data_IF_597231728987
#
_entry.id   IF_597231728987
#
_cell.length_a   1.000
_cell.length_b   1.000
_cell.length_c   1.000
_cell.angle_alpha   90.00
_cell.angle_beta   90.00
_cell.angle_gamma   90.00
#
_symmetry.space_group_name_H-M   'P 1'
#
loop_
_entity.id
_entity.type
_entity.pdbx_description
1 polymer ?
#
# COMPACT_ATOMS: atom_id res chain seq x y z
N UNK A 1 4.66 -1.59 -4.96
CA UNK A 1 2.81 -1.20 -4.71
C UNK A 1 2.56 -2.28 -4.76
N UNK A 2 1.28 -3.38 -4.57
CA UNK A 2 1.03 -4.88 -4.56
C UNK A 2 -0.45 -4.53 -4.60
N UNK A 3 -1.05 -5.05 -5.59
CA UNK A 3 -2.48 -4.74 -6.84
C UNK A 3 -3.11 -6.38 -6.06
N UNK A 4 -3.86 -6.99 -5.54
CA UNK A 4 -4.62 -7.69 -5.77
C UNK A 4 -6.05 -7.72 -7.22
N UNK A 5 -5.86 -8.38 -7.46
CA UNK A 5 -7.43 -8.60 -8.85
C UNK A 5 -8.25 -9.84 -8.51
N UNK A 6 -9.27 -9.83 -8.38
CA UNK A 6 -9.92 -10.49 -8.04
C UNK A 6 -11.36 -10.60 -9.21
N UNK A 7 -11.68 -11.72 -9.79
CA UNK A 7 -12.52 -11.67 -10.72
C UNK A 7 -12.54 -13.30 -11.42
N UNK A 8 -13.64 -13.68 -11.59
CA UNK A 8 -13.80 -15.47 -11.27
C UNK A 8 -13.57 -15.89 -12.86
N UNK A 9 -13.72 -15.03 -13.89
CA UNK A 9 -13.30 -15.31 -15.32
C UNK A 9 -11.87 -14.55 -15.32
N UNK A 10 -11.10 -15.14 -15.57
CA UNK A 10 -9.38 -15.23 -15.99
C UNK A 10 -9.01 -14.33 -17.12
N UNK A 11 -10.22 -14.81 -18.72
CA UNK A 11 -9.75 -13.06 -19.09
C UNK A 11 -9.94 -11.78 -18.44
N UNK A 12 -11.21 -11.68 -18.47
CA UNK A 12 -11.14 -10.27 -17.68
C UNK A 12 -10.44 -10.01 -16.22
N UNK A 13 -9.79 -10.66 -15.70
CA UNK A 13 -8.70 -10.98 -14.84
C UNK A 13 -7.66 -10.29 -15.34
N UNK A 14 -7.25 -10.71 -16.88
CA UNK A 14 -5.74 -10.38 -17.50
C UNK A 14 -5.96 -9.24 -18.02
N UNK A 15 -7.37 -8.86 -18.57
CA UNK A 15 -7.52 -7.55 -19.36
C UNK A 15 -7.54 -6.07 -17.78
N UNK A 16 -7.68 -6.60 -16.67
CA UNK A 16 -7.78 -5.27 -15.86
C UNK A 16 -6.29 -5.41 -15.38
N UNK A 17 -5.34 -6.07 -15.52
CA UNK A 17 -4.04 -6.63 -15.21
C UNK A 17 -3.33 -5.74 -16.13
N UNK A 18 -3.25 -5.40 -17.23
CA UNK A 18 -3.16 -4.79 -18.54
C UNK A 18 -3.50 -3.48 -18.30
N UNK A 19 -4.36 -3.20 -18.07
CA UNK A 19 -5.34 -2.07 -18.13
C UNK A 19 -4.34 -1.14 -17.01
N UNK A 20 -4.73 -1.88 -15.88
CA UNK A 20 -4.34 -1.16 -14.56
C UNK A 20 -2.72 -0.48 -14.54
N UNK A 21 -1.46 -1.89 -15.13
CA UNK A 21 -0.35 -1.55 -15.68
C UNK A 21 0.05 -0.78 -16.58
N UNK A 22 -0.86 -0.41 -17.56
CA UNK A 22 -0.63 0.78 -18.73
C UNK A 22 -0.72 1.86 -18.06
N UNK A 23 -2.60 2.38 -17.20
CA UNK A 23 -2.49 3.60 -16.47
C UNK A 23 -1.48 3.85 -15.65
N UNK A 24 -1.04 3.01 -14.87
CA UNK A 24 0.17 3.12 -13.62
C UNK A 24 1.55 3.28 -14.40
N UNK A 25 1.90 2.76 -15.76
CA UNK A 25 3.38 3.54 -16.32
C UNK A 25 2.87 4.79 -16.72
N UNK A 26 2.16 5.27 -16.80
CA UNK A 26 1.37 6.46 -17.40
C UNK A 26 1.78 7.84 -16.41
N UNK A 27 1.77 7.03 -15.01
CA UNK A 27 1.93 7.97 -13.99
C UNK A 27 3.14 7.99 -13.15
N UNK A 28 4.60 7.03 -13.72
CA UNK A 28 5.50 6.79 -13.44
C UNK A 28 5.93 5.40 -12.60
N UNK A 29 4.67 4.99 -12.29
CA UNK A 29 4.71 3.83 -11.21
C UNK A 29 4.92 2.33 -12.20
N UNK A 30 6.80 2.65 -12.23
CA UNK A 30 7.07 0.80 -12.99
C UNK A 30 7.12 0.27 -12.20
N UNK A 31 6.93 -0.18 -10.82
CA UNK A 31 7.17 -0.97 -9.83
C UNK A 31 6.07 -1.46 -9.06
N UNK A 32 4.94 -2.09 -9.86
CA UNK A 32 3.91 -3.06 -9.45
C UNK A 32 3.73 -4.19 -9.43
N UNK A 33 3.24 -5.04 -8.60
CA UNK A 33 3.06 -6.57 -8.92
C UNK A 33 1.14 -6.63 -8.37
N UNK A 34 0.94 -7.19 -9.57
CA UNK A 34 -0.41 -7.58 -9.66
C UNK A 34 -0.45 -9.14 -9.00
N UNK A 35 -1.09 -9.47 -8.10
CA UNK A 35 -1.67 -10.55 -7.88
C UNK A 35 -3.50 -11.16 -8.63
N UNK A 36 -3.83 -11.87 -9.40
CA UNK A 36 -4.45 -12.22 -9.68
C UNK A 36 -4.94 -13.66 -8.70
N UNK A 37 -6.66 -13.55 -8.27
CA UNK A 37 -7.16 -14.72 -7.63
C UNK A 37 -8.39 -14.85 -8.18
N UNK A 38 -8.61 -16.02 -8.63
CA UNK A 38 -10.05 -16.43 -8.90
C UNK A 38 -11.38 -16.53 -8.49
N UNK A 39 -10.67 -17.07 -7.11
CA UNK A 39 -12.05 -16.70 -5.77
C UNK A 39 -12.06 -15.71 -4.67
N UNK A 40 -12.63 -15.53 -3.83
CA UNK A 40 -12.78 -14.75 -2.84
C UNK A 40 -11.65 -15.17 -1.74
N UNK A 41 -11.75 -16.45 -1.23
CA UNK A 41 -10.63 -17.49 -0.71
C UNK A 41 -9.45 -16.67 -0.37
N UNK A 42 -8.88 -17.39 -1.83
CA UNK A 42 -7.61 -16.82 -2.08
C UNK A 42 -7.49 -15.26 -2.15
N UNK A 43 -8.52 -14.63 -2.88
CA UNK A 43 -8.16 -13.03 -2.14
C UNK A 43 -8.15 -12.34 -0.85
N UNK A 44 -8.57 -12.92 -0.06
CA UNK A 44 -8.18 -13.14 1.57
C UNK A 44 -7.14 -13.63 2.18
N UNK A 45 -6.82 -14.92 1.97
CA UNK A 45 -5.61 -15.26 2.13
C UNK A 45 -4.03 -14.39 1.34
N UNK A 46 -4.48 -14.12 0.38
CA UNK A 46 -3.15 -13.02 -0.50
C UNK A 46 -3.39 -11.48 0.45
N UNK A 47 -4.55 -11.17 0.89
CA UNK A 47 -4.77 -9.49 1.82
C UNK A 47 -4.14 -9.88 3.20
N UNK A 48 -4.20 -11.28 4.17
CA UNK A 48 -3.42 -11.37 4.72
C UNK A 48 -2.39 -12.04 5.02
N UNK A 49 -1.68 -12.47 3.63
CA UNK A 49 0.08 -13.04 3.54
C UNK A 49 0.85 -11.94 2.85
N UNK A 50 0.28 -11.43 2.64
CA UNK A 50 0.97 -10.01 1.07
C UNK A 50 0.40 -8.86 1.60
N UNK A 51 1.63 -7.96 1.74
CA UNK A 51 1.08 -6.35 1.83
C UNK A 51 -0.03 -5.83 0.70
N UNK A 52 -0.51 -6.41 0.55
CA UNK A 52 -1.94 -5.72 -0.60
C UNK A 52 -2.61 -4.23 -0.45
N UNK A 53 -2.21 -3.21 -1.20
CA UNK A 53 -2.73 -1.86 -0.98
C UNK A 53 -3.76 -1.37 -1.92
N UNK A 54 -4.04 -2.07 -3.22
CA UNK A 54 -5.11 -1.85 -3.60
C UNK A 54 -5.94 -3.26 -4.25
N UNK A 55 -7.33 -3.25 -4.22
CA UNK A 55 -8.20 -4.63 -4.97
C UNK A 55 -8.83 -3.94 -6.35
N UNK A 56 -8.71 -4.59 -7.45
CA UNK A 56 -9.76 -4.31 -7.88
C UNK A 56 -10.97 -6.12 -8.05
N UNK A 57 -11.72 -5.21 -7.73
CA UNK A 57 -12.96 -6.96 -7.28
C UNK A 57 -14.10 -6.42 -7.97
N UNK A 58 -14.39 -7.52 -8.31
CA UNK A 58 -15.50 -8.48 -9.82
C UNK A 58 -16.70 -7.84 -8.29
N UNK A 59 -17.99 -7.78 -8.65
CA UNK A 59 -18.85 -7.94 -7.97
C UNK A 59 -19.35 -9.42 -8.09
N UNK A 60 -19.87 -9.73 -9.09
CA UNK A 60 -20.70 -10.76 -9.69
C UNK A 60 -19.53 -12.19 -9.78
N UNK A 61 -19.47 -12.64 -8.45
CA UNK A 61 -18.39 -14.51 -8.98
C UNK A 61 -19.78 -15.50 -8.44
N UNK A 62 -19.66 -16.74 -8.88
CA UNK A 62 -20.53 -17.61 -9.08
C UNK A 62 -20.76 -18.17 -7.03
N UNK A 63 -19.60 -18.04 -6.39
CA UNK A 63 -19.21 -18.16 -5.19
C UNK A 63 -19.01 -17.13 -3.66
N UNK A 64 -18.93 -15.87 -4.25
CA UNK A 64 -18.82 -14.96 -3.73
C UNK A 64 -19.43 -13.97 -4.08
N UNK A 65 -20.46 -12.68 -2.96
CA UNK A 65 -20.40 -11.86 -3.28
C UNK A 65 -19.39 -10.52 -3.19
N UNK A 66 -19.14 -9.91 -4.34
CA UNK A 66 -17.87 -8.87 -4.00
C UNK A 66 -18.29 -7.72 -2.78
N UNK A 67 -19.39 -7.48 -2.55
CA UNK A 67 -19.78 -6.82 -1.90
C UNK A 67 -19.65 -7.42 -0.40
N UNK A 68 -20.13 -8.28 -0.08
CA UNK A 68 -19.54 -9.33 1.15
C UNK A 68 -18.28 -9.71 1.25
N UNK A 69 -17.14 -9.77 0.34
CA UNK A 69 -16.24 -9.66 0.03
C UNK A 69 -14.94 -8.93 0.53
N UNK A 70 -16.16 -7.88 0.16
CA UNK A 70 -15.23 -5.89 0.33
C UNK A 70 -15.51 -5.50 1.74
N UNK A 71 -16.92 -6.07 2.45
CA UNK A 71 -16.45 -5.92 3.80
C UNK A 71 -15.65 -6.54 4.99
N UNK A 72 -15.45 -7.70 4.65
CA UNK A 72 -14.43 -9.01 5.09
C UNK A 72 -13.15 -8.25 5.18
N UNK A 73 -12.95 -7.69 3.91
CA UNK A 73 -11.67 -6.82 3.89
C UNK A 73 -11.15 -5.64 4.44
N UNK A 74 -12.10 -4.93 4.73
CA UNK A 74 -12.46 -3.63 5.41
C UNK A 74 -12.47 -3.97 6.84
N UNK A 75 -12.89 -4.83 7.42
CA UNK A 75 -13.03 -5.41 8.52
C UNK A 75 -11.42 -5.81 8.71
N UNK A 76 -10.86 -6.82 8.30
CA UNK A 76 -9.39 -7.21 8.32
C UNK A 76 -8.50 -6.01 8.30
N UNK A 77 -8.66 -5.17 7.12
CA UNK A 77 -7.65 -4.13 6.64
C UNK A 77 -8.40 -2.90 6.03
N UNK A 78 -8.89 -1.77 6.87
CA UNK A 78 -9.34 -0.76 5.97
C UNK A 78 -8.87 0.14 5.45
N UNK A 79 -7.35 -0.19 5.80
CA UNK A 79 -6.34 0.78 4.66
C UNK A 79 -6.28 -0.03 3.63
N UNK A 80 -6.51 -0.86 2.90
CA UNK A 80 -6.51 -1.68 1.76
C UNK A 80 -8.03 -0.86 0.69
N UNK A 81 -7.15 -0.36 -0.37
CA UNK A 81 -8.15 0.58 -1.09
C UNK A 81 -9.21 -0.14 -2.02
N UNK A 82 -10.06 -0.18 -2.44
CA UNK A 82 -11.14 -1.35 -2.98
C UNK A 82 -11.69 -0.28 -4.29
N UNK A 83 -11.60 -1.10 -5.38
CA UNK A 83 -12.20 -0.55 -6.80
C UNK A 83 -12.82 -1.41 -7.29
N UNK A 84 -14.22 -1.65 -7.51
CA UNK A 84 -15.16 -2.58 -7.93
C UNK A 84 -15.24 -2.29 -9.42
N UNK A 85 -15.19 -3.25 -10.36
CA UNK A 85 -15.23 -3.75 -11.80
C UNK A 85 -16.07 -4.59 -12.09
N UNK A 86 -17.12 -4.07 -12.85
CA UNK A 86 -18.31 -5.05 -12.87
C UNK A 86 -18.82 -5.06 -14.28
N UNK A 87 -19.98 -5.52 -15.30
CA UNK A 87 -20.44 -5.24 -16.32
C UNK A 87 -21.42 -4.47 -15.95
N UNK A 88 -22.29 -4.67 -15.07
CA UNK A 88 -23.77 -4.24 -14.09
C UNK A 88 -23.33 -2.62 -13.57
N UNK A 89 -23.71 -1.84 -14.44
CA UNK A 89 -24.14 -0.55 -14.16
C UNK A 89 -24.53 -0.12 -13.28
N UNK A 90 -26.14 -0.59 -12.72
CA UNK A 90 -27.23 -0.55 -11.97
C UNK A 90 -26.30 -0.29 -10.55
N UNK A 91 -25.34 -1.27 -10.41
CA UNK A 91 -24.34 -1.64 -9.05
C UNK A 91 -23.93 -0.88 -8.81
N UNK A 92 -23.22 0.74 -9.07
CA UNK A 92 -22.72 1.85 -9.11
C UNK A 92 -23.76 2.04 -7.57
N UNK A 93 -24.75 2.32 -7.89
CA UNK A 93 -25.63 2.88 -6.38
C UNK A 93 -25.35 2.01 -5.26
N UNK A 94 -25.53 0.54 -5.20
CA UNK A 94 -25.34 -0.51 -4.23
C UNK A 94 -23.68 -0.23 -3.50
N UNK A 95 -22.72 -0.23 -4.62
CA UNK A 95 -21.68 0.19 -4.46
C UNK A 95 -21.07 1.28 -3.29
N UNK A 96 -22.20 2.58 -3.36
CA UNK A 96 -21.76 3.26 -2.26
C UNK A 96 -21.87 3.18 -0.50
N UNK A 97 -23.11 1.78 -0.31
CA UNK A 97 -22.72 1.31 1.00
C UNK A 97 -21.31 0.81 1.29
N UNK A 98 -20.64 0.32 0.96
CA UNK A 98 -19.61 0.09 0.75
C UNK A 98 -18.60 0.42 0.99
N UNK A 99 -18.42 1.81 0.50
CA UNK A 99 -17.68 3.27 0.35
C UNK A 99 -16.46 2.98 -0.38
N UNK A 100 -16.01 1.99 -1.34
CA UNK A 100 -15.30 1.82 -2.75
C UNK A 100 -14.20 3.27 -3.16
N UNK A 101 -13.09 2.89 -3.48
CA UNK A 101 -12.61 4.29 -3.78
C UNK A 101 -12.80 4.47 -5.37
N UNK A 102 -13.27 3.75 -6.20
CA UNK A 102 -13.86 3.92 -7.44
C UNK A 102 -14.90 2.83 -7.54
N UNK A 103 -15.76 2.80 -9.19
CA UNK A 103 -16.31 2.47 -9.91
C UNK A 103 -15.56 1.87 -10.81
N UNK A 104 -15.52 1.13 -11.77
CA UNK A 104 -14.72 0.81 -13.61
C UNK A 104 -15.91 -0.09 -13.72
N UNK A 105 -16.24 0.35 -14.88
CA UNK A 105 -17.13 -0.74 -15.80
C UNK A 105 -16.63 -0.84 -16.50
N UNK A 106 -16.69 -2.56 -17.20
CA UNK A 106 -15.87 -3.27 -17.87
C UNK A 106 -16.47 -2.97 -19.65
N UNK A 107 -17.58 -2.63 -19.82
CA UNK A 107 -18.09 -1.85 -21.01
C UNK A 107 -16.85 -0.08 -21.64
N UNK A 108 -16.42 0.58 -20.19
CA UNK A 108 -16.02 2.02 -20.18
C UNK A 108 -14.51 1.59 -19.69
N UNK A 109 -13.87 0.31 -19.76
CA UNK A 109 -12.73 0.28 -18.77
C UNK A 109 -11.59 1.08 -19.06
N UNK A 110 -11.15 0.84 -20.30
CA UNK A 110 -10.18 2.02 -20.24
C UNK A 110 -10.10 3.55 -19.85
N UNK A 111 -11.32 4.22 -19.89
CA UNK A 111 -11.61 5.47 -19.67
C UNK A 111 -11.96 5.69 -17.67
N UNK A 112 -12.18 4.72 -17.16
CA UNK A 112 -12.60 4.70 -15.95
C UNK A 112 -11.46 3.62 -15.18
N UNK A 113 -10.55 2.98 -16.13
CA UNK A 113 -9.20 2.93 -14.82
C UNK A 113 -8.51 3.54 -15.08
N UNK A 114 -8.32 4.39 -15.75
CA UNK A 114 -7.52 5.87 -15.59
C UNK A 114 -8.01 6.29 -14.57
N UNK A 115 -8.93 7.11 -14.93
CA UNK A 115 -9.32 7.82 -13.41
C UNK A 115 -9.65 6.98 -11.96
N UNK A 116 -9.86 5.99 -11.96
CA UNK A 116 -9.69 5.11 -10.90
C UNK A 116 -8.53 5.07 -9.99
N UNK A 117 -7.17 4.72 -10.98
CA UNK A 117 -5.86 4.39 -10.77
C UNK A 117 -5.33 6.14 -10.54
N UNK A 118 -5.87 7.34 -11.34
CA UNK A 118 -5.62 8.58 -10.98
C UNK A 118 -5.94 9.12 -9.50
N UNK A 119 -6.97 8.84 -9.21
CA UNK A 119 -7.89 8.89 -7.84
C UNK A 119 -6.90 8.27 -6.89
N UNK A 120 -6.81 6.91 -6.91
CA UNK A 120 -5.86 6.00 -5.72
C UNK A 120 -4.43 7.02 -5.58
N UNK A 121 -3.35 7.17 -6.66
CA UNK A 121 -2.08 7.39 -6.57
C UNK A 121 -2.07 8.97 -5.79
N UNK A 122 -3.45 10.15 -6.13
CA UNK A 122 -4.15 11.36 -4.93
C UNK A 122 -4.32 10.85 -4.03
N UNK A 123 -5.22 9.54 -3.56
CA UNK A 123 -5.60 9.12 -2.60
C UNK A 123 -4.29 9.15 -1.16
N UNK A 124 -2.88 7.47 -1.98
CA UNK A 124 -1.69 7.38 -1.73
C UNK A 124 -1.13 8.21 -0.98
N UNK A 125 -0.80 9.83 -2.00
CA UNK A 125 0.10 10.87 -1.67
C UNK A 125 -0.58 11.71 -0.51
N UNK A 126 -1.93 10.95 -0.96
CA UNK A 126 -2.36 11.97 0.90
C UNK A 126 -2.18 11.64 2.04
N UNK A 127 -1.82 10.32 2.40
CA UNK A 127 -2.15 9.46 3.54
C UNK A 127 -1.40 10.62 4.66
N UNK A 128 -1.77 10.77 5.45
CA UNK A 128 -1.22 12.04 6.12
C UNK A 128 -0.98 11.29 7.56
N UNK A 129 -0.14 11.51 8.12
CA UNK A 129 0.45 11.18 9.44
C UNK A 129 0.05 12.29 10.51
N UNK A 130 -0.83 12.24 11.14
CA UNK A 130 -0.92 12.93 12.32
C UNK A 130 -0.27 12.74 13.43
N UNK A 131 0.35 13.53 13.83
CA UNK A 131 1.53 14.06 14.83
C UNK A 131 1.38 15.00 15.28
N UNK A 132 1.14 15.16 17.02
CA UNK A 132 1.36 16.42 17.88
C UNK A 132 3.05 16.71 17.95
N UNK A 133 3.06 18.26 17.36
CA UNK A 133 4.28 18.71 18.14
C UNK A 133 4.25 19.33 19.27
N UNK A 134 4.96 18.89 19.76
CA UNK A 134 5.27 18.41 21.44
C UNK A 134 4.56 20.19 22.70
N UNK A 135 4.84 21.11 22.15
CA UNK A 135 4.81 22.20 22.43
C UNK A 135 3.69 23.08 22.08
N UNK A 136 3.33 23.14 20.59
CA UNK A 136 2.46 23.43 20.07
C UNK A 136 0.87 22.88 19.31
N UNK A 137 0.90 22.33 19.87
CA UNK A 137 -0.51 21.88 18.73
C UNK A 137 -0.96 21.96 17.62
N UNK A 138 0.24 21.72 16.29
CA UNK A 138 0.05 21.99 15.38
C UNK A 138 0.41 20.38 14.73
N UNK A 139 -0.89 20.28 14.36
CA UNK A 139 -1.06 19.00 13.12
C UNK A 139 -0.45 19.00 12.11
N UNK A 140 0.68 18.36 12.34
CA UNK A 140 1.58 17.94 10.62
C UNK A 140 1.28 16.94 10.00
N UNK A 141 1.09 17.19 9.11
CA UNK A 141 0.43 16.39 7.64
C UNK A 141 1.81 16.21 6.97
N UNK A 142 2.30 14.60 6.28
CA UNK A 142 3.35 14.47 5.06
C UNK A 142 2.74 13.58 4.77
N UNK A 143 2.86 13.66 3.44
CA UNK A 143 2.64 12.38 2.85
C UNK A 143 3.94 11.26 2.73
N UNK A 144 3.42 10.34 3.34
CA UNK A 144 4.21 8.89 3.58
C UNK A 144 4.69 8.37 2.48
N UNK A 145 4.32 8.44 1.43
CA UNK A 145 5.21 8.16 -0.03
C UNK A 145 6.41 9.17 -0.30
N UNK A 146 6.21 10.21 0.94
CA UNK A 146 7.73 11.02 0.24
C UNK A 146 8.81 11.11 1.75
N UNK A 147 8.05 10.35 2.64
CA UNK A 147 9.19 9.83 3.82
C UNK A 147 10.27 8.92 3.34
N UNK A 148 11.25 8.67 4.00
CA UNK A 148 12.32 8.07 3.54
C UNK A 148 12.55 7.13 4.80
N UNK A 149 12.55 7.57 6.15
CA UNK A 149 12.89 6.78 7.41
C UNK A 149 12.51 8.15 8.24
N UNK A 150 12.25 7.20 9.62
CA UNK A 150 11.86 7.90 10.77
C UNK A 150 12.91 7.65 12.03
N UNK A 151 13.37 8.27 12.18
CA UNK A 151 14.90 7.75 13.62
C UNK A 151 14.06 8.97 14.71
N UNK A 152 14.14 8.00 15.82
CA UNK A 152 14.14 8.02 17.20
C UNK A 152 15.30 8.52 17.96
N UNK A 153 15.50 10.05 18.25
CA UNK A 153 15.99 10.20 19.38
C UNK A 153 15.56 10.21 20.99
N UNK A 154 15.60 9.80 21.60
CA UNK A 154 14.98 10.02 22.68
C UNK A 154 13.35 9.80 22.70
N UNK A 155 12.71 10.89 22.93
CA UNK A 155 11.55 10.94 22.82
C UNK A 155 10.67 11.88 21.61
N UNK A 156 11.87 12.02 21.00
CA UNK A 156 11.86 13.00 19.78
C UNK A 156 11.98 12.16 18.16
N UNK A 157 11.02 11.98 17.34
CA UNK A 157 10.78 11.13 16.74
C UNK A 157 11.51 12.48 15.23
N UNK A 158 11.89 12.23 14.18
CA UNK A 158 12.62 13.18 13.27
C UNK A 158 12.73 12.30 11.66
N UNK A 159 11.76 12.71 11.26
CA UNK A 159 11.12 12.42 9.89
C UNK A 159 11.72 13.18 9.13
N UNK A 160 12.54 11.83 8.12
CA UNK A 160 13.59 12.27 6.94
C UNK A 160 12.53 11.87 5.79
N UNK A 161 12.68 12.89 4.79
CA UNK A 161 11.34 13.24 3.31
C UNK A 161 12.85 13.13 2.40
N UNK A 162 12.09 13.12 1.21
CA UNK A 162 12.59 12.60 -0.07
C UNK A 162 13.48 13.94 -0.80
N UNK A 163 12.74 14.80 0.03
CA UNK A 163 13.16 16.57 -0.87
C UNK A 163 14.45 16.81 0.23
N UNK A 164 14.58 16.50 1.12
CA UNK A 164 15.98 16.41 2.01
C UNK A 164 15.13 17.73 3.63
N UNK A 165 14.02 17.43 3.73
CA UNK A 165 12.88 18.12 4.58
C UNK A 165 13.24 17.35 5.79
N UNK A 166 13.28 17.80 7.54
CA UNK A 166 13.19 17.14 8.31
C UNK A 166 12.30 17.61 9.18
N UNK A 167 11.27 16.84 9.65
CA UNK A 167 10.41 17.01 10.85
C UNK A 167 10.75 16.67 11.56
N UNK A 168 10.08 17.39 12.73
CA UNK A 168 10.40 16.80 14.60
C UNK A 168 9.20 16.77 14.57
N UNK A 169 8.74 15.49 15.48
CA UNK A 169 7.61 15.60 15.80
C UNK A 169 7.49 14.28 17.18
N UNK A 170 6.87 14.54 18.52
CA UNK A 170 7.27 13.97 20.02
C UNK A 170 6.43 12.74 19.87
N UNK A 171 6.64 11.82 20.70
CA UNK A 171 5.88 10.47 20.05
C UNK A 171 7.14 9.29 20.35
N UNK A 172 6.97 8.18 20.01
CA UNK A 172 7.11 7.08 20.20
C UNK A 172 7.26 6.12 18.66
N UNK A 173 8.36 5.67 18.31
CA UNK A 173 8.56 4.71 17.30
C UNK A 173 7.50 3.53 17.27
N UNK A 174 7.38 2.62 18.25
CA UNK A 174 6.75 1.77 18.65
C UNK A 174 4.84 2.31 18.22
N UNK A 175 4.75 3.33 18.57
CA UNK A 175 3.60 3.85 18.26
C UNK A 175 3.09 4.18 16.80
N UNK A 176 4.53 4.72 15.82
CA UNK A 176 3.84 4.66 14.66
C UNK A 176 4.51 4.00 13.64
N UNK A 177 4.97 2.73 14.41
CA UNK A 177 5.64 1.34 13.40
C UNK A 177 4.07 0.06 12.93
N UNK A 178 3.32 0.62 14.19
CA UNK A 178 1.86 -0.10 14.23
C UNK A 178 1.04 0.83 13.23
N UNK A 179 1.24 1.73 13.05
CA UNK A 179 0.23 2.65 12.41
C UNK A 179 1.03 2.84 10.62
N UNK A 180 2.23 2.31 10.71
CA UNK A 180 2.85 2.35 8.99
C UNK A 180 3.49 1.42 8.81
N UNK A 181 3.43 -0.11 9.20
CA UNK A 181 3.34 -1.14 8.77
C UNK A 181 2.39 -1.41 7.56
N UNK A 182 1.39 -1.06 8.00
CA UNK A 182 0.26 -1.43 6.45
C UNK A 182 0.55 -0.28 5.23
N UNK A 183 1.95 1.01 5.55
CA UNK A 183 2.31 1.63 4.76
C UNK A 183 3.36 0.82 3.96
N UNK A 184 3.78 0.07 4.27
CA UNK A 184 5.49 -0.80 4.53
C UNK A 184 6.40 -0.40 5.03
N UNK A 185 6.48 0.57 6.05
CA UNK A 185 7.28 0.95 7.03
C UNK A 185 8.04 -0.31 7.30
N UNK A 186 9.45 -0.63 7.75
CA UNK A 186 9.79 -1.53 8.31
C UNK A 186 10.82 -1.00 9.36
N UNK A 187 10.49 -2.03 10.80
CA UNK A 187 11.58 -1.58 11.90
C UNK A 187 13.04 -2.25 11.37
N UNK A 188 14.18 -1.99 11.50
CA UNK A 188 15.27 -1.81 11.40
C UNK A 188 16.07 -1.84 12.43
N UNK A 189 15.75 -0.85 13.35
CA UNK A 189 16.51 -0.91 14.41
C UNK A 189 15.79 -0.53 15.76
N UNK A 190 16.10 -0.83 17.06
CA UNK A 190 15.17 0.58 18.38
C UNK A 190 14.51 1.86 18.28
N UNK A 191 15.74 2.61 16.90
CA UNK A 191 15.48 3.90 16.57
C UNK A 191 15.23 3.96 15.47
N UNK A 192 15.39 2.92 13.79
CA UNK A 192 14.94 3.75 13.04
C UNK A 192 13.79 2.62 11.96
N UNK A 193 12.55 3.37 11.75
CA UNK A 193 11.52 2.70 11.38
C UNK A 193 11.73 3.05 9.50
N UNK A 194 11.93 2.67 8.54
CA UNK A 194 12.24 2.64 7.50
C UNK A 194 11.12 2.48 6.04
N UNK A 195 11.41 3.08 5.29
CA UNK A 195 9.97 2.77 4.29
C UNK A 195 10.61 1.88 2.93
N UNK A 196 10.12 0.60 3.33
CA UNK A 196 10.89 -0.61 2.65
C UNK A 196 10.80 -0.16 0.59
N UNK A 197 9.60 0.52 0.35
CA UNK A 197 9.90 1.63 -1.07
C UNK A 197 11.46 2.00 -1.21
N UNK A 198 11.98 2.97 -0.46
CA UNK A 198 13.00 3.48 -0.49
C UNK A 198 14.54 2.34 0.23
N UNK A 199 14.55 1.45 0.31
CA UNK A 199 15.33 0.31 0.64
C UNK A 199 15.78 -0.39 -0.98
N UNK A 200 17.26 0.19 -0.99
CA UNK A 200 18.07 -0.31 -2.33
C UNK A 200 18.38 -1.87 -1.70
N UNK A 201 19.22 -1.72 -0.85
CA UNK A 201 20.03 -3.32 -1.01
C UNK A 201 20.02 -3.42 0.66
N UNK A 202 20.22 -4.52 1.29
CA UNK A 202 19.86 -4.73 2.63
C UNK A 202 21.72 -5.51 2.99
N UNK A 203 22.74 -4.82 3.41
CA UNK A 203 23.90 -5.29 3.73
C UNK A 203 24.08 -6.18 5.15
N UNK A 204 25.16 -6.52 5.67
CA UNK A 204 25.25 -7.15 7.14
C UNK A 204 25.11 -6.27 7.89
N UNK A 205 25.53 -5.39 8.20
CA UNK A 205 24.75 -4.42 9.51
C UNK A 205 24.22 -3.28 9.39
N UNK A 206 24.09 -2.69 7.66
CA UNK A 206 23.10 -1.98 7.37
C UNK A 206 22.23 -1.96 6.22
N UNK A 207 21.25 -1.35 6.19
CA UNK A 207 20.15 -0.58 4.95
C UNK A 207 21.03 0.13 4.27
N UNK A 208 21.13 0.00 2.85
CA UNK A 208 21.45 1.03 2.26
C UNK A 208 20.02 1.43 1.69
N UNK A 209 20.01 2.92 1.51
CA UNK A 209 18.30 3.42 0.68
C UNK A 209 18.89 4.03 -0.28
N UNK A 210 18.10 4.46 -1.18
CA UNK A 210 17.98 4.48 -2.71
C UNK A 210 18.71 6.34 -3.11
N UNK A 211 18.87 6.85 -1.97
CA UNK A 211 19.90 8.39 -1.80
C UNK A 211 21.31 7.77 -1.17
N UNK A 212 21.58 6.70 -0.99
CA UNK A 212 22.55 6.25 -0.93
C UNK A 212 23.18 6.27 0.48
N UNK A 213 21.65 6.79 1.74
CA UNK A 213 21.73 6.31 2.85
C UNK A 213 22.14 5.17 3.42
N UNK A 214 23.25 4.97 4.43
CA UNK A 214 23.24 3.39 5.19
C UNK A 214 22.98 3.95 6.71
N UNK A 215 21.85 3.14 7.34
CA UNK A 215 21.48 2.94 8.36
C UNK A 215 21.49 1.77 9.01
N UNK A 216 21.62 1.78 10.17
CA UNK A 216 22.17 0.55 11.07
C UNK A 216 21.01 -0.47 11.59
N UNK A 217 21.32 -1.80 11.41
CA UNK A 217 20.26 -2.93 11.65
C UNK A 217 20.66 -3.38 13.20
N UNK A 218 19.21 -3.23 13.85
CA UNK A 218 19.56 -3.43 15.17
C UNK A 218 20.06 -5.14 15.73
N UNK A 219 20.87 -5.59 16.09
CA UNK A 219 21.07 -6.72 16.65
C UNK A 219 20.14 -7.77 16.87
N UNK A 220 19.92 -9.25 15.71
CA UNK A 220 19.15 -9.99 15.80
C UNK A 220 17.95 -9.46 14.65
N UNK A 221 18.00 -8.58 13.98
CA UNK A 221 16.90 -7.90 13.42
C UNK A 221 16.46 -8.61 11.77
N UNK A 222 17.95 -8.85 11.44
CA UNK A 222 18.74 -8.82 9.92
C UNK A 222 17.78 -10.18 9.00
N UNK A 223 16.77 -11.11 9.98
CA UNK A 223 16.42 -12.12 9.25
C UNK A 223 14.96 -11.96 9.31
N UNK A 224 14.68 -11.12 10.42
CA UNK A 224 12.86 -10.51 10.17
C UNK A 224 12.85 -8.98 9.59
N UNK A 225 13.91 -8.94 8.90
CA UNK A 225 14.14 -7.26 8.05
C UNK A 225 13.72 -7.85 6.73
N UNK A 226 14.60 -8.81 6.64
CA UNK A 226 15.16 -9.48 5.39
C UNK A 226 13.65 -10.42 4.94
N UNK A 227 12.92 -11.18 5.61
CA UNK A 227 11.55 -11.79 5.67
C UNK A 227 10.53 -10.53 4.89
N UNK A 228 10.90 -9.70 5.83
CA UNK A 228 9.55 -8.46 5.74
C UNK A 228 9.87 -7.58 3.86
N UNK A 229 10.77 -7.49 4.24
CA UNK A 229 11.88 -7.00 2.96
C UNK A 229 11.10 -7.81 1.69
N UNK A 230 11.44 -8.99 1.93
CA UNK A 230 11.12 -10.00 0.74
C UNK A 230 9.58 -10.60 0.74
N UNK A 231 8.61 -10.17 1.81
CA UNK A 231 7.53 -10.20 1.78
C UNK A 231 7.05 -8.93 1.20
N UNK A 232 7.24 -8.06 1.29
CA UNK A 232 7.30 -6.32 0.60
C UNK A 232 7.83 -6.69 -0.97
N UNK A 233 9.06 -7.28 -1.21
CA UNK A 233 9.42 -7.74 -2.60
C UNK A 233 8.98 -8.86 -3.10
N UNK A 234 8.49 -9.76 -2.54
CA UNK A 234 8.51 -10.80 -3.26
C UNK A 234 7.49 -11.07 -3.89
N UNK A 235 6.49 -10.04 -3.09
CA UNK A 235 5.34 -9.74 -3.71
C UNK A 235 6.04 -8.60 -5.18
N UNK A 236 7.05 -8.60 -5.51
CA UNK A 236 7.65 -8.05 -6.33
C UNK A 236 8.21 -8.74 -7.50
N UNK A 237 8.23 -10.05 -7.47
CA UNK A 237 9.46 -11.06 -8.45
C UNK A 237 7.83 -11.68 -8.96
N UNK A 238 7.54 -11.55 -10.13
CA UNK A 238 6.76 -11.94 -11.21
C UNK A 238 5.95 -11.03 -12.23
N UNK A 239 7.04 -10.56 -12.75
CA UNK A 239 6.73 -9.84 -14.14
C UNK A 239 7.77 -10.06 -14.83
#
# INVERSE_FOLDING_TARGET
MVIGICDDNREDAIRIQQEVCKCLKLFGEEKTITIISEDGRKLLENCRTKMVNLIFLDLEMPECNGFELAEQIYDFNSAIKIIFVSNHENMVFDSYEYAPLWFVRKSFMERDMLKAVQKYLKTESKVQIWCKDGEKSKDIWFCINEVLYIECRGHTLFIYMKNEECHKIYGSLKSLEEKLLVYGFIRIHKNFLVNARCVKEIGNRTVCLLDGMELDIGKNRRKQIKQQLENYKGGRRMC
#
